data_IF_082026964478
#
_entry.id   IF_082026964478
#
_cell.length_a   1.000
_cell.length_b   1.000
_cell.length_c   1.000
_cell.angle_alpha   90.00
_cell.angle_beta   90.00
_cell.angle_gamma   90.00
#
_symmetry.space_group_name_H-M   'P 1'
#
loop_
_entity.id
_entity.type
_entity.pdbx_description
1 polymer ?
#
# COMPACT_ATOMS: atom_id res chain seq x y z
N UNK A 1 -32.48 -4.76 -2.79
CA UNK A 1 -33.98 -5.06 -3.35
C UNK A 1 -33.73 -3.46 -3.57
N UNK A 2 -34.73 -3.11 -4.77
CA UNK A 2 -34.66 -1.95 -5.38
C UNK A 2 -35.44 -0.49 -4.49
N UNK A 3 -36.09 -0.87 -3.42
CA UNK A 3 -36.64 -0.95 -1.76
C UNK A 3 -35.18 0.02 -1.07
N UNK A 4 -33.98 -0.83 -0.60
CA UNK A 4 -32.71 -0.87 -0.25
C UNK A 4 -32.32 0.64 -1.22
N UNK A 5 -32.17 0.73 -2.42
CA UNK A 5 -31.19 1.21 -3.19
C UNK A 5 -31.74 2.77 -2.66
N UNK A 6 -33.20 3.17 -2.98
CA UNK A 6 -34.18 4.31 -3.04
C UNK A 6 -33.67 4.82 -1.60
N UNK A 7 -33.56 4.45 -0.68
CA UNK A 7 -33.84 5.06 0.73
C UNK A 7 -32.21 5.19 0.75
N UNK A 8 -31.12 4.56 0.13
CA UNK A 8 -29.41 4.47 0.02
C UNK A 8 -29.98 6.14 -0.56
N UNK A 9 -30.16 6.62 -1.72
CA UNK A 9 -29.80 7.74 -2.56
C UNK A 9 -30.55 8.92 -1.66
N UNK A 10 -31.74 8.63 -1.11
CA UNK A 10 -32.34 10.04 -0.55
C UNK A 10 -31.28 10.11 0.69
N UNK A 11 -30.53 9.12 1.63
CA UNK A 11 -29.79 9.51 2.38
C UNK A 11 -28.45 10.40 2.27
N UNK A 12 -27.63 10.13 0.83
CA UNK A 12 -26.99 11.03 0.26
C UNK A 12 -27.45 12.34 -0.34
N UNK A 13 -28.36 12.37 -0.87
CA UNK A 13 -28.94 13.32 -1.08
C UNK A 13 -29.16 14.87 -0.37
N UNK A 14 -29.17 14.12 0.83
CA UNK A 14 -29.67 14.83 2.26
C UNK A 14 -28.91 15.29 3.31
N UNK A 15 -27.46 14.34 3.21
CA UNK A 15 -26.60 14.53 4.27
C UNK A 15 -25.31 14.42 3.48
N UNK A 16 -24.60 15.56 3.93
CA UNK A 16 -22.65 15.28 3.92
C UNK A 16 -22.17 14.33 3.61
N UNK A 17 -22.39 13.35 3.08
CA UNK A 17 -21.34 11.86 3.15
C UNK A 17 -20.65 11.84 2.03
N UNK A 18 -19.53 11.43 2.52
CA UNK A 18 -18.68 11.32 1.62
C UNK A 18 -18.47 9.77 0.72
N UNK A 19 -18.77 9.18 -0.29
CA UNK A 19 -18.53 7.48 -0.62
C UNK A 19 -17.18 7.39 -1.19
N UNK A 20 -17.08 6.42 -0.68
CA UNK A 20 -15.39 6.03 -1.04
C UNK A 20 -15.79 3.97 -1.50
N UNK A 21 -15.12 3.98 -2.53
CA UNK A 21 -14.99 2.71 -3.22
C UNK A 21 -13.32 2.11 -3.06
N UNK A 22 -13.77 0.99 -2.51
CA UNK A 22 -12.41 0.42 -2.35
C UNK A 22 -11.63 -0.20 -3.52
N UNK A 23 -12.41 -0.79 -4.67
CA UNK A 23 -12.48 -1.07 -6.05
C UNK A 23 -13.03 -1.42 -6.91
N UNK A 24 -13.17 -2.16 -8.09
CA UNK A 24 -14.06 -2.62 -9.10
C UNK A 24 -14.72 -3.67 -9.28
N UNK A 25 -15.00 -4.06 -7.84
CA UNK A 25 -15.40 -5.37 -7.24
C UNK A 25 -16.77 -5.22 -6.47
N UNK A 26 -17.30 -6.24 -6.47
CA UNK A 26 -18.24 -6.51 -5.48
C UNK A 26 -18.24 -7.64 -4.66
N UNK A 27 -19.15 -7.03 -3.36
CA UNK A 27 -18.80 -7.66 -1.82
C UNK A 27 -20.42 -7.86 -1.63
N UNK A 28 -20.63 -9.07 -0.77
CA UNK A 28 -22.12 -9.59 -0.41
C UNK A 28 -22.17 -8.15 0.71
N UNK A 29 -21.61 -7.27 1.55
CA UNK A 29 -22.35 -6.59 2.30
C UNK A 29 -20.78 -5.63 2.70
N UNK A 30 -21.47 -4.45 2.93
CA UNK A 30 -20.72 -3.23 3.65
C UNK A 30 -19.58 -3.73 4.57
N UNK A 31 -19.70 -4.71 5.24
CA UNK A 31 -19.12 -4.96 6.51
C UNK A 31 -17.60 -5.49 6.75
N UNK A 32 -17.22 -6.42 4.83
CA UNK A 32 -15.85 -6.31 4.91
C UNK A 32 -14.79 -5.30 4.37
N UNK A 33 -15.82 -4.44 3.36
CA UNK A 33 -15.33 -3.28 2.94
C UNK A 33 -14.95 -2.44 4.48
N UNK A 34 -15.53 -2.51 5.43
CA UNK A 34 -15.67 -1.63 6.63
C UNK A 34 -13.91 -2.15 7.27
N UNK A 35 -14.03 -3.18 7.22
CA UNK A 35 -12.67 -3.79 7.98
C UNK A 35 -11.76 -3.30 7.43
N UNK A 36 -11.37 -2.99 5.92
CA UNK A 36 -10.20 -2.96 5.02
C UNK A 36 -10.05 -1.31 5.50
N UNK A 37 -11.12 -0.69 5.47
CA UNK A 37 -10.87 0.44 5.30
C UNK A 37 -10.52 0.83 6.78
N UNK A 38 -10.80 0.10 7.87
CA UNK A 38 -10.76 0.77 9.35
C UNK A 38 -9.24 0.64 9.71
N UNK A 39 -8.94 -0.74 8.98
CA UNK A 39 -7.50 -1.35 9.36
C UNK A 39 -6.41 -0.49 8.41
N UNK A 40 -6.86 0.47 7.08
CA UNK A 40 -5.68 1.39 6.24
C UNK A 40 -5.92 2.07 7.37
N UNK A 41 -6.79 3.04 7.90
CA UNK A 41 -6.74 4.48 8.46
C UNK A 41 -6.04 4.40 10.16
N UNK A 42 -6.14 3.28 10.73
CA UNK A 42 -6.29 3.21 11.91
C UNK A 42 -4.64 2.61 12.09
N UNK A 43 -3.73 1.94 11.28
CA UNK A 43 -2.40 2.31 11.38
C UNK A 43 -1.80 3.40 10.92
N UNK A 44 -2.60 4.66 10.31
CA UNK A 44 -1.86 5.66 10.32
C UNK A 44 -2.18 6.63 11.56
N UNK A 45 -2.91 6.14 12.44
CA UNK A 45 -2.69 6.33 13.78
C UNK A 45 -1.59 6.56 15.20
N UNK A 46 -1.02 7.62 14.94
CA UNK A 46 0.31 7.06 15.86
C UNK A 46 -0.11 6.19 17.50
N UNK A 47 1.11 5.45 17.34
CA UNK A 47 0.42 4.59 18.88
C UNK A 47 -0.47 3.31 18.69
N UNK A 48 -1.45 3.33 17.49
CA UNK A 48 -2.17 2.39 17.38
C UNK A 48 -1.07 0.76 17.20
N UNK A 49 -0.14 0.85 16.06
CA UNK A 49 0.97 -0.11 15.77
C UNK A 49 1.78 0.28 16.56
N UNK A 50 2.58 -0.54 17.42
CA UNK A 50 3.71 -1.20 18.29
C UNK A 50 4.86 -0.67 17.57
N UNK A 51 4.61 -0.33 16.23
CA UNK A 51 6.36 -0.11 15.14
C UNK A 51 5.82 1.02 14.23
N UNK A 52 6.23 2.62 14.79
CA UNK A 52 6.35 3.76 14.23
C UNK A 52 7.01 3.62 12.92
N UNK A 53 8.63 2.83 13.05
CA UNK A 53 9.45 3.07 12.14
C UNK A 53 8.99 1.94 11.10
N UNK A 54 8.30 1.21 11.20
CA UNK A 54 7.59 0.03 9.90
C UNK A 54 7.17 0.64 8.82
N UNK A 55 6.14 2.29 8.98
CA UNK A 55 5.37 2.28 8.21
C UNK A 55 6.04 3.69 7.24
N UNK A 56 7.02 3.97 7.65
CA UNK A 56 8.20 5.03 6.79
C UNK A 56 8.60 4.16 5.48
N UNK A 57 8.84 2.99 5.49
CA UNK A 57 9.22 2.09 4.26
C UNK A 57 8.35 1.67 3.15
N UNK A 58 7.01 1.50 3.79
CA UNK A 58 6.13 1.12 3.12
C UNK A 58 5.29 1.55 1.63
N UNK A 59 4.48 0.62 0.60
CA UNK A 59 4.17 1.16 -0.20
C UNK A 59 3.24 2.27 -0.39
N UNK A 60 3.75 3.74 -1.27
CA UNK A 60 2.77 4.44 -1.48
C UNK A 60 3.00 5.75 -0.50
N UNK A 61 3.99 5.54 0.73
CA UNK A 61 4.42 6.94 1.69
C UNK A 61 5.59 7.64 0.76
N UNK A 62 6.34 7.56 -0.19
CA UNK A 62 6.68 8.03 -1.39
C UNK A 62 6.69 8.37 -2.57
N UNK A 63 5.17 7.57 -2.97
CA UNK A 63 4.38 7.75 -4.62
C UNK A 63 5.42 6.81 -4.83
N UNK A 64 6.04 5.46 -4.63
CA UNK A 64 6.52 4.40 -4.60
C UNK A 64 6.24 3.12 -4.08
N UNK A 65 6.64 1.91 -4.55
CA UNK A 65 5.88 0.65 -4.33
C UNK A 65 7.12 0.32 -3.49
N UNK A 66 6.59 -0.43 -2.46
CA UNK A 66 7.98 -1.26 -1.39
C UNK A 66 8.62 -2.24 -2.23
N UNK A 67 10.02 -2.11 -1.94
CA UNK A 67 10.92 -2.61 -2.29
C UNK A 67 10.73 -4.29 -2.16
N UNK A 68 11.22 -5.13 -2.85
CA UNK A 68 11.25 -6.32 -2.38
C UNK A 68 11.39 -7.25 -0.92
N UNK A 69 11.18 -7.55 0.07
CA UNK A 69 11.74 -7.69 1.11
C UNK A 69 11.94 -9.80 1.09
N UNK A 70 13.10 -9.57 2.17
CA UNK A 70 13.42 -11.05 2.02
C UNK A 70 13.71 -11.40 3.03
N UNK A 71 13.29 -13.16 3.68
CA UNK A 71 13.47 -13.31 4.72
C UNK A 71 13.90 -14.72 4.94
N UNK A 72 14.57 -15.41 5.70
CA UNK A 72 15.08 -16.17 6.30
C UNK A 72 14.19 -17.64 5.20
N UNK A 73 15.01 -18.87 4.54
CA UNK A 73 16.74 -19.21 4.80
C UNK A 73 17.15 -17.74 3.73
N UNK A 74 18.39 -18.06 3.71
CA UNK A 74 19.39 -17.00 2.95
C UNK A 74 19.42 -17.54 1.65
N UNK A 75 19.07 -19.02 1.46
CA UNK A 75 18.81 -19.62 -0.17
C UNK A 75 17.88 -20.25 -0.16
N UNK A 76 16.73 -20.17 -0.78
CA UNK A 76 15.78 -21.09 -0.97
C UNK A 76 15.32 -21.04 -2.68
N UNK A 77 15.12 -22.55 -2.85
CA UNK A 77 15.64 -23.28 -4.13
C UNK A 77 16.37 -22.50 -5.40
N UNK A 78 17.58 -22.81 -5.01
CA UNK A 78 18.81 -21.98 -5.59
C UNK A 78 18.60 -20.44 -5.48
N UNK A 79 18.22 -19.90 -5.46
CA UNK A 79 17.89 -18.65 -5.35
C UNK A 79 18.51 -17.79 -4.04
N UNK A 80 19.47 -17.12 -4.39
CA UNK A 80 19.74 -16.13 -2.72
C UNK A 80 19.96 -14.59 -2.53
N UNK A 81 19.46 -14.52 -1.42
CA UNK A 81 19.29 -13.36 -1.07
C UNK A 81 20.24 -12.16 -1.46
N UNK A 82 20.15 -11.14 -2.46
CA UNK A 82 21.20 -10.34 -2.67
C UNK A 82 22.22 -9.61 -2.23
N UNK A 83 23.36 -9.84 -2.44
CA UNK A 83 24.25 -10.34 -1.76
C UNK A 83 25.04 -8.16 -1.01
N UNK A 84 24.07 -7.52 -1.44
CA UNK A 84 24.57 -5.67 -1.32
C UNK A 84 22.94 -5.57 0.01
N UNK A 85 22.70 -6.84 0.40
CA UNK A 85 21.46 -7.00 1.63
C UNK A 85 22.25 -7.38 2.91
N UNK A 86 23.33 -8.06 2.12
CA UNK A 86 24.22 -8.88 3.42
C UNK A 86 25.65 -8.26 3.82
N UNK A 87 25.79 -7.41 3.21
CA UNK A 87 27.15 -6.44 3.51
C UNK A 87 27.21 -5.83 4.81
N UNK A 88 26.27 -5.31 5.48
CA UNK A 88 26.19 -4.01 6.32
C UNK A 88 26.12 -2.85 5.68
N UNK A 89 26.55 -2.53 4.62
CA UNK A 89 26.51 -1.19 4.31
C UNK A 89 25.52 -0.52 3.94
N UNK A 90 24.86 0.08 5.02
CA UNK A 90 24.30 0.79 4.91
C UNK A 90 23.32 1.83 3.66
N UNK A 91 24.34 2.59 2.92
CA UNK A 91 24.40 3.26 2.11
C UNK A 91 23.60 2.48 0.51
N UNK A 92 24.78 1.46 0.58
CA UNK A 92 24.21 1.08 -0.99
C UNK A 92 22.81 -0.03 -0.62
N UNK A 93 22.72 -0.48 0.64
CA UNK A 93 21.57 -1.31 0.94
C UNK A 93 20.24 -0.43 0.59
N UNK A 94 20.77 1.20 0.70
CA UNK A 94 19.37 2.18 0.79
C UNK A 94 19.12 2.58 -0.69
N UNK A 95 20.22 2.54 -1.55
CA UNK A 95 20.43 2.79 -2.75
C UNK A 95 19.80 1.35 -3.82
N UNK A 96 20.00 0.11 -3.08
CA UNK A 96 19.56 -0.88 -3.71
C UNK A 96 18.17 -0.89 -3.65
N UNK A 97 17.57 -0.38 -2.33
CA UNK A 97 15.87 -0.75 -1.97
C UNK A 97 15.15 0.67 -2.86
N UNK A 98 15.78 1.31 -3.00
CA UNK A 98 15.18 2.62 -3.71
C UNK A 98 14.80 2.22 -5.15
N UNK A 99 16.36 1.77 -5.62
CA UNK A 99 16.12 1.27 -7.30
C UNK A 99 15.23 0.28 -7.63
N UNK A 100 14.95 -0.43 -6.40
CA UNK A 100 14.33 -1.99 -6.81
C UNK A 100 12.83 -1.28 -6.59
N UNK A 101 12.16 -0.13 -5.47
CA UNK A 101 10.89 0.49 -5.46
C UNK A 101 11.00 1.09 -6.89
N UNK A 102 11.74 1.63 -7.30
CA UNK A 102 11.35 2.89 -8.32
C UNK A 102 11.16 1.55 -10.21
N UNK A 103 12.08 0.13 -9.80
CA UNK A 103 11.76 -0.99 -10.98
C UNK A 103 10.47 -1.27 -10.88
N UNK A 104 9.95 -1.60 -9.81
CA UNK A 104 8.41 -2.16 -9.39
C UNK A 104 7.43 -1.35 -9.86
N UNK A 105 7.37 0.29 -9.34
CA UNK A 105 6.73 0.92 -9.83
C UNK A 105 6.82 1.20 -10.79
N UNK A 106 6.95 1.50 -11.54
CA UNK A 106 7.64 1.56 -13.34
C UNK A 106 6.54 0.41 -14.01
N UNK A 107 7.21 -0.65 -13.50
CA UNK A 107 6.36 -1.78 -14.14
C UNK A 107 4.98 -2.14 -13.61
N UNK A 108 4.09 -2.15 -12.54
CA UNK A 108 3.53 -2.42 -12.13
C UNK A 108 2.49 -0.97 -11.83
N UNK A 109 2.89 -0.25 -11.22
CA UNK A 109 1.85 1.28 -11.38
C UNK A 109 2.78 1.98 -12.34
N UNK A 110 2.46 2.47 -13.87
CA UNK A 110 2.76 3.27 -14.66
C UNK A 110 2.53 4.78 -14.44
N UNK A 111 1.12 4.68 -13.32
CA UNK A 111 0.30 5.76 -13.11
C UNK A 111 1.29 6.38 -11.70
N UNK A 112 1.73 5.44 -10.82
CA UNK A 112 2.17 6.22 -9.53
C UNK A 112 3.71 6.51 -10.13
N UNK A 113 4.56 6.04 -10.72
CA UNK A 113 5.61 6.28 -11.71
C UNK A 113 5.40 7.57 -12.11
N UNK A 114 4.47 7.55 -13.28
CA UNK A 114 4.31 9.00 -13.58
C UNK A 114 4.42 10.13 -12.99
N UNK A 115 3.74 10.06 -11.71
CA UNK A 115 3.58 11.15 -10.41
C UNK A 115 4.76 11.33 -9.78
N UNK A 116 5.67 10.59 -9.74
CA UNK A 116 6.73 10.44 -8.71
C UNK A 116 7.83 11.43 -9.66
N UNK A 117 7.84 10.45 -11.20
CA UNK A 117 8.79 11.21 -12.04
C UNK A 117 8.55 12.91 -12.52
N UNK A 118 7.23 13.33 -12.05
CA UNK A 118 7.26 14.83 -12.24
C UNK A 118 7.41 15.71 -10.63
N UNK A 119 7.64 15.20 -9.79
CA UNK A 119 8.05 15.87 -8.65
C UNK A 119 9.31 16.00 -8.15
N UNK A 120 10.33 14.67 -8.21
CA UNK A 120 11.76 14.73 -8.99
C UNK A 120 12.02 15.12 -10.43
#
# INVERSE_FOLDING_TARGET
SAASDVYKRQVLENRKIDEISLGDFVLSGGETATYVFLDAILRLIPGVLGNEKSTSEESFENGLLEYPQYTKPQIWEEKSVPNVLLSGDHAKIKDWRLSQSEAITRDRRPDLWQKYNKKN
#
